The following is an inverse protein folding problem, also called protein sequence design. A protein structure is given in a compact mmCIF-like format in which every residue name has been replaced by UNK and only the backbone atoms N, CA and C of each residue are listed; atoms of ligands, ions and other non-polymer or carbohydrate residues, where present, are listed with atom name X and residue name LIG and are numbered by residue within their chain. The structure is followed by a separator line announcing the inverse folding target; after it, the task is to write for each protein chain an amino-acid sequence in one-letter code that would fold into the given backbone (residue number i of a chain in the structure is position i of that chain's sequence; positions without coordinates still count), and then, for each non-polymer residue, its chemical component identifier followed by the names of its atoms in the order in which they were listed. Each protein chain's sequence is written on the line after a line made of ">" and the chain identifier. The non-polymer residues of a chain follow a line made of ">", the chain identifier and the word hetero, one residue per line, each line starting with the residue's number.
data_IF_914249733547
#
_entry.id   IF_914249733547
#
_cell.length_a   1.000
_cell.length_b   1.000
_cell.length_c   1.000
_cell.angle_alpha   90.00
_cell.angle_beta   90.00
_cell.angle_gamma   90.00
#
_symmetry.space_group_name_H-M   'P 1'
#
loop_
_entity.id
_entity.type
_entity.pdbx_description
1 polymer ?
#
# COMPACT_ATOMS: atom_id res chain seq x y z
N UNK A 1 -13.90 11.14 14.59
CA UNK A 1 -13.98 10.15 13.18
C UNK A 1 -13.18 10.65 12.50
N UNK A 2 -12.95 9.68 11.82
CA UNK A 2 -11.61 9.35 10.93
C UNK A 2 -11.43 9.71 9.25
N UNK A 3 -13.27 9.71 9.20
CA UNK A 3 -13.87 9.84 8.06
C UNK A 3 -13.53 10.56 6.75
N UNK A 4 -12.89 11.57 6.68
CA UNK A 4 -12.00 12.39 6.07
C UNK A 4 -10.98 12.65 6.76
N UNK A 5 -10.40 11.69 7.11
CA UNK A 5 -8.69 11.95 6.98
C UNK A 5 -7.85 11.01 6.31
N UNK A 6 -6.63 11.34 5.68
CA UNK A 6 -5.87 10.48 4.59
C UNK A 6 -5.19 10.07 5.44
N UNK A 7 -4.62 8.63 5.44
CA UNK A 7 -3.68 8.00 6.05
C UNK A 7 -2.37 7.87 5.03
N UNK A 8 -1.28 7.96 5.28
CA UNK A 8 -0.34 7.77 3.68
C UNK A 8 0.96 6.89 4.74
N UNK A 9 1.06 5.36 3.89
CA UNK A 9 2.24 4.74 4.13
C UNK A 9 3.69 4.68 2.87
N UNK A 10 4.53 5.15 4.03
CA UNK A 10 5.97 5.33 3.13
C UNK A 10 6.23 3.51 3.08
N UNK A 11 6.51 2.75 2.43
CA UNK A 11 7.17 1.35 2.21
C UNK A 11 6.54 0.23 3.00
N UNK A 12 6.24 -0.77 2.01
CA UNK A 12 5.58 -1.83 2.02
C UNK A 12 6.09 -2.96 2.62
N UNK A 13 7.32 -3.22 3.34
CA UNK A 13 7.59 -4.53 3.95
C UNK A 13 6.66 -4.44 5.23
N UNK A 14 7.35 -3.79 6.14
CA UNK A 14 6.29 -3.70 7.46
C UNK A 14 5.04 -3.20 7.49
N UNK A 15 5.15 -2.44 6.32
CA UNK A 15 3.97 -1.50 5.90
C UNK A 15 2.80 -2.38 5.39
N UNK A 16 3.19 -3.19 4.99
CA UNK A 16 1.91 -4.17 4.28
C UNK A 16 1.04 -4.24 5.10
N UNK A 17 1.24 -4.86 6.24
CA UNK A 17 0.43 -5.70 7.79
C UNK A 17 -0.62 -4.45 8.33
N UNK A 18 -0.09 -3.12 8.17
CA UNK A 18 -0.57 -1.94 9.03
C UNK A 18 -1.76 -1.83 7.50
N UNK A 19 -1.18 -1.31 6.36
CA UNK A 19 -2.00 -0.93 5.62
C UNK A 19 -3.49 -2.44 5.49
N UNK A 20 -3.18 -3.41 5.71
CA UNK A 20 -4.29 -4.60 5.25
C UNK A 20 -5.03 -4.41 6.88
N UNK A 21 -4.41 -4.23 8.06
CA UNK A 21 -5.04 -3.89 9.11
C UNK A 21 -6.02 -2.56 8.78
N UNK A 22 -5.43 -1.56 8.20
CA UNK A 22 -6.07 -0.49 8.46
C UNK A 22 -7.58 -0.49 7.10
N UNK A 23 -7.20 -1.55 5.93
CA UNK A 23 -8.25 -1.51 5.17
C UNK A 23 -9.55 -2.41 5.72
N UNK A 24 -9.27 -3.61 6.99
CA UNK A 24 -10.27 -4.30 7.96
C UNK A 24 -10.76 -3.44 8.74
N UNK A 25 -10.24 -2.31 9.59
CA UNK A 25 -10.85 -0.99 10.45
C UNK A 25 -11.95 -0.32 9.86
N UNK A 26 -11.08 0.40 8.10
CA UNK A 26 -12.60 0.84 8.01
C UNK A 26 -12.30 2.02 8.36
N UNK A 27 -11.78 2.81 8.98
CA UNK A 27 -12.16 4.02 10.39
C UNK A 27 -12.07 5.55 9.04
N UNK A 28 -11.44 5.31 8.27
CA UNK A 28 -10.57 6.48 7.72
C UNK A 28 -11.04 6.75 6.15
N UNK A 29 -10.87 7.40 5.75
CA UNK A 29 -11.18 8.30 4.21
C UNK A 29 -10.69 7.64 2.52
N UNK A 30 -9.06 7.54 3.16
CA UNK A 30 -8.21 7.32 2.06
C UNK A 30 -7.14 6.82 2.46
N UNK A 31 -6.64 5.59 2.06
CA UNK A 31 -4.94 5.37 2.49
C UNK A 31 -4.04 5.94 0.75
N UNK A 32 -3.09 6.38 0.97
CA UNK A 32 -1.89 6.19 0.47
C UNK A 32 -0.68 5.64 0.76
N UNK A 33 -0.29 4.88 -0.21
CA UNK A 33 0.80 3.69 -0.28
C UNK A 33 1.79 4.73 -1.38
N UNK A 34 2.86 4.65 -0.30
CA UNK A 34 4.01 5.07 -1.55
C UNK A 34 5.31 3.92 -1.11
N UNK A 35 5.69 3.83 -2.78
CA UNK A 35 6.69 2.23 -2.37
C UNK A 35 7.20 2.20 -3.90
N UNK A 36 8.60 2.44 -3.97
CA UNK A 36 9.71 2.21 -5.27
C UNK A 36 9.76 0.60 -5.89
N UNK A 37 10.05 -0.12 -4.68
CA UNK A 37 10.01 -1.64 -4.98
C UNK A 37 9.25 -2.69 -5.61
N UNK A 38 10.22 -2.93 -6.60
CA UNK A 38 9.31 -4.63 -7.14
C UNK A 38 9.40 -5.60 -5.73
N UNK A 39 8.67 -6.52 -6.01
CA UNK A 39 8.88 -7.37 -5.29
C UNK A 39 9.90 -8.85 -6.20
N UNK A 40 11.07 -9.13 -5.19
CA UNK A 40 11.90 -9.88 -5.32
C UNK A 40 12.19 -11.26 -4.76
N UNK A 41 12.55 -12.00 -4.71
CA UNK A 41 12.68 -13.53 -3.94
C UNK A 41 13.81 -13.11 -2.62
N UNK A 42 14.93 -11.94 -2.95
CA UNK A 42 15.46 -11.88 -1.60
C UNK A 42 15.12 -10.95 -0.77
N UNK A 43 13.19 -10.41 -0.96
CA UNK A 43 13.10 -9.10 0.13
C UNK A 43 11.58 -10.15 0.10
N UNK A 44 10.93 -11.49 -0.39
CA UNK A 44 9.76 -11.98 -0.65
C UNK A 44 9.59 -12.33 1.03
N UNK A 45 10.15 -12.70 1.94
CA UNK A 45 9.98 -13.08 3.40
C UNK A 45 9.50 -11.59 4.10
N UNK A 46 9.62 -10.56 3.74
CA UNK A 46 9.04 -9.18 3.97
C UNK A 46 7.34 -8.75 4.01
N UNK A 47 6.79 -9.21 3.01
CA UNK A 47 5.75 -9.27 2.28
C UNK A 47 4.79 -10.93 2.32
N UNK A 48 3.84 -10.74 2.73
CA UNK A 48 2.76 -11.77 3.13
C UNK A 48 2.34 -11.80 1.55
N UNK A 49 2.97 -12.57 0.31
CA UNK A 49 2.43 -12.66 -0.74
C UNK A 49 2.33 -14.14 -1.68
N UNK A 50 1.86 -14.46 -2.61
CA UNK A 50 2.65 -15.36 -3.02
C UNK A 50 3.80 -15.45 -4.48
N UNK A 51 4.49 -16.41 -4.54
CA UNK A 51 5.66 -16.10 -5.29
C UNK A 51 4.98 -15.94 -7.20
N UNK A 52 3.80 -16.29 -7.14
CA UNK A 52 3.32 -15.59 -8.78
C UNK A 52 3.57 -13.50 -8.97
N UNK A 53 3.56 -13.78 -7.98
CA UNK A 53 3.60 -11.56 -7.62
C UNK A 53 5.10 -11.32 -7.73
N UNK A 54 6.24 -12.20 -7.86
CA UNK A 54 7.70 -11.72 -8.48
C UNK A 54 7.44 -10.76 -9.19
N UNK A 55 8.39 -10.13 -9.62
CA UNK A 55 8.36 -8.62 -10.55
C UNK A 55 7.62 -7.85 -10.42
N UNK A 56 6.32 -7.93 -9.64
CA UNK A 56 5.40 -6.66 -9.75
C UNK A 56 5.58 -5.72 -8.46
N UNK A 57 4.93 -4.73 -8.71
CA UNK A 57 5.28 -3.60 -7.94
C UNK A 57 4.55 -3.98 -6.58
N UNK A 58 5.03 -3.69 -5.54
CA UNK A 58 4.94 -3.57 -3.94
C UNK A 58 3.61 -2.96 -3.57
N UNK A 59 3.33 -2.30 -4.29
CA UNK A 59 2.14 -1.25 -4.64
C UNK A 59 1.34 -1.75 -4.72
N UNK A 60 1.72 -2.32 -6.15
CA UNK A 60 0.08 -3.46 -6.79
C UNK A 60 -0.40 -4.29 -6.01
N UNK A 61 0.32 -5.23 -5.59
CA UNK A 61 0.48 -6.30 -4.52
C UNK A 61 -0.31 -5.66 -3.53
N UNK A 62 -0.27 -4.99 -2.99
CA UNK A 62 -0.77 -4.32 -1.44
C UNK A 62 -1.98 -3.65 -2.25
N UNK A 63 -2.47 -2.62 -2.95
CA UNK A 63 -3.32 -1.97 -3.14
C UNK A 63 -4.55 -3.31 -3.75
N UNK A 64 -4.33 -4.86 -4.65
CA UNK A 64 -4.82 -5.52 -4.99
C UNK A 64 -5.87 -6.33 -3.58
N UNK A 65 -4.97 -6.55 -2.66
CA UNK A 65 -5.02 -7.00 -1.88
C UNK A 65 -6.45 -6.30 -0.58
N UNK A 66 -6.09 -4.88 -0.71
CA UNK A 66 -7.11 -4.02 0.05
C UNK A 66 -8.10 -4.37 -0.65
N UNK A 67 -8.57 -4.00 -2.17
CA UNK A 67 -9.05 -4.20 -3.06
C UNK A 67 -9.89 -5.61 -2.84
N UNK A 68 -9.30 -6.79 -2.18
CA UNK A 68 -10.28 -8.38 -1.97
C UNK A 68 -10.88 -8.27 -0.29
N UNK A 69 -10.46 -7.05 0.41
CA UNK A 69 -10.61 -6.55 1.65
C UNK A 69 -11.90 -5.76 1.65
N UNK A 70 -11.88 -4.45 0.90
CA UNK A 70 -12.99 -3.41 0.49
C UNK A 70 -12.20 -2.70 -0.73
N UNK A 71 -13.18 -3.05 -1.57
CA UNK A 71 -13.47 -2.29 -2.85
C UNK A 71 -13.38 -0.80 -2.96
N UNK A 72 -14.37 -0.48 -2.25
CA UNK A 72 -14.68 0.83 -2.34
C UNK A 72 -14.26 1.80 -1.24
N UNK A 73 -12.78 0.83 -0.64
CA UNK A 73 -11.87 2.22 -0.07
C UNK A 73 -10.95 2.78 -0.94
N UNK A 74 -11.13 3.90 -0.71
CA UNK A 74 -9.97 4.65 -1.84
C UNK A 74 -8.51 4.84 -1.45
N UNK A 75 -7.80 3.63 -2.77
CA UNK A 75 -6.74 4.09 -2.22
C UNK A 75 -5.56 4.69 -3.82
N UNK A 76 -4.47 5.31 -3.16
CA UNK A 76 -3.89 6.46 -4.29
C UNK A 76 -2.64 5.80 -4.37
N UNK A 77 -2.18 5.37 -5.39
CA UNK A 77 -0.37 4.83 -5.56
C UNK A 77 0.76 5.96 -6.26
N UNK A 78 1.73 6.18 -4.99
CA UNK A 78 2.98 6.69 -5.14
C UNK A 78 3.85 5.78 -5.54
N UNK A 79 3.73 4.94 -7.10
CA UNK A 79 4.51 4.05 -7.51
C UNK A 79 6.03 3.78 -7.53
N UNK A 80 6.33 5.21 -7.66
CA UNK A 80 7.89 5.69 -7.78
C UNK A 80 8.42 6.33 -6.43
N UNK A 81 7.69 5.72 -5.17
CA UNK A 81 8.24 6.23 -3.78
C UNK A 81 7.49 7.81 -4.04
N UNK A 82 8.10 8.03 -2.48
CA UNK A 82 8.00 9.71 -2.05
C UNK A 82 9.06 10.64 -2.98
N UNK A 83 9.21 11.53 -3.75
CA UNK A 83 10.04 12.50 -4.58
C UNK A 83 9.36 13.67 -4.10
N UNK A 84 10.33 15.00 -4.43
CA UNK A 84 9.96 16.45 -4.36
C UNK A 84 8.94 16.79 -4.87
N UNK A 85 9.32 16.49 -6.21
CA UNK A 85 8.03 16.52 -6.77
C UNK A 85 6.50 16.23 -6.34
N UNK A 86 6.12 14.94 -5.86
CA UNK A 86 4.78 14.24 -5.31
C UNK A 86 4.70 14.52 -3.99
N UNK A 87 5.26 15.41 -3.13
CA UNK A 87 5.03 14.82 -1.48
C UNK A 87 4.53 16.14 -1.21
N UNK A 88 3.96 16.98 -1.87
CA UNK A 88 2.70 17.93 -1.83
C UNK A 88 1.45 17.29 -1.57
N UNK A 89 1.61 16.59 -2.82
CA UNK A 89 -0.29 15.97 -2.72
C UNK A 89 -0.26 14.80 -2.30
N UNK A 90 0.88 14.48 -1.32
CA UNK A 90 0.85 12.93 -0.46
C UNK A 90 0.30 13.69 0.67
#
# INVERSE_FOLDING_TARGET
>A
MLQNKIIGIIGLSVGQSVAISLAMERCFGELRIADFDTLDLSNMNRIRTGVYNIGLKKSWIVAREIAEIDPYLKVTLYNEGIIEDNINDF
#
